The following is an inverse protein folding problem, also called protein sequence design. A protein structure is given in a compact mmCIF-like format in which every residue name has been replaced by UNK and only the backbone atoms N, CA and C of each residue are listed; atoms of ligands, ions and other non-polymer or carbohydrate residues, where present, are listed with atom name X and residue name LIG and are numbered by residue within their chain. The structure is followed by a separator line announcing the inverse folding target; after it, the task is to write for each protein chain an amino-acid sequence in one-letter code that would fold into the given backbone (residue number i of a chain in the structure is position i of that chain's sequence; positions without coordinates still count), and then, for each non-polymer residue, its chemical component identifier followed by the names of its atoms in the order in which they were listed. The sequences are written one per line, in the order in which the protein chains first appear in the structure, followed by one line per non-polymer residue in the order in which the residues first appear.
data_IF_043646385750
#
_entry.id   IF_043646385750
#
_cell.length_a   1.000
_cell.length_b   1.000
_cell.length_c   1.000
_cell.angle_alpha   90.00
_cell.angle_beta   90.00
_cell.angle_gamma   90.00
#
_symmetry.space_group_name_H-M   'P 1'
#
loop_
_entity.id
_entity.type
_entity.pdbx_description
1 polymer ?
#
# COMPACT_ATOMS: atom_id res chain seq x y z
N UNK A 1 -15.80 4.10 -37.22
CA UNK A 1 -14.96 3.10 -36.49
C UNK A 1 -15.56 3.93 -35.04
N UNK A 2 -16.37 3.69 -33.90
CA UNK A 2 -16.11 4.04 -32.50
C UNK A 2 -15.21 2.86 -31.71
N UNK A 3 -14.52 3.98 -31.71
CA UNK A 3 -13.60 3.89 -30.19
C UNK A 3 -14.54 3.30 -29.09
N UNK A 4 -14.26 1.73 -29.02
CA UNK A 4 -15.36 1.53 -27.80
C UNK A 4 -14.26 1.54 -26.22
N UNK A 5 -14.51 2.83 -25.09
CA UNK A 5 -13.09 2.78 -24.32
C UNK A 5 -13.38 2.13 -23.47
N UNK A 6 -12.62 1.34 -22.36
CA UNK A 6 -12.43 0.64 -21.35
C UNK A 6 -12.52 1.67 -20.37
N UNK A 7 -13.86 1.76 -19.92
CA UNK A 7 -13.46 3.23 -18.57
C UNK A 7 -12.73 2.83 -17.50
N UNK A 8 -13.14 1.29 -17.23
CA UNK A 8 -11.95 0.99 -15.96
C UNK A 8 -10.41 1.06 -16.11
N UNK A 9 -9.99 0.56 -17.19
CA UNK A 9 -8.83 0.48 -17.71
C UNK A 9 -8.31 2.22 -17.59
N UNK A 10 -9.18 3.05 -18.10
CA UNK A 10 -8.55 4.63 -18.59
C UNK A 10 -8.33 5.12 -17.02
N UNK A 11 -9.20 4.72 -16.33
CA UNK A 11 -9.27 5.79 -14.85
C UNK A 11 -8.45 5.09 -14.18
N UNK A 12 -8.04 4.00 -14.33
CA UNK A 12 -6.83 3.02 -13.30
C UNK A 12 -5.82 3.33 -13.83
N UNK A 13 -5.38 3.72 -15.37
CA UNK A 13 -4.60 3.73 -15.70
C UNK A 13 -3.98 5.32 -15.03
N UNK A 14 -5.17 6.08 -15.58
CA UNK A 14 -4.76 7.47 -14.97
C UNK A 14 -4.41 7.99 -13.88
N UNK A 15 -5.08 7.30 -13.06
CA UNK A 15 -4.78 7.16 -11.20
C UNK A 15 -3.18 6.84 -10.89
N UNK A 16 -2.91 5.66 -11.57
CA UNK A 16 -1.57 5.11 -11.34
C UNK A 16 -0.24 6.19 -11.92
N UNK A 17 -0.66 6.73 -13.32
CA UNK A 17 0.06 8.21 -13.74
C UNK A 17 0.03 9.36 -12.51
N UNK A 18 -1.28 9.70 -12.20
CA UNK A 18 -1.06 10.72 -11.09
C UNK A 18 -0.25 10.26 -9.70
N UNK A 19 -0.46 9.60 -9.11
CA UNK A 19 -0.05 9.06 -8.20
C UNK A 19 1.71 8.98 -8.62
N UNK A 20 2.40 8.78 -9.78
CA UNK A 20 3.22 8.28 -10.07
C UNK A 20 4.01 9.66 -10.25
N UNK A 21 3.15 10.73 -10.64
CA UNK A 21 4.07 12.34 -10.76
C UNK A 21 3.83 12.94 -9.64
N UNK A 22 2.73 12.88 -9.03
CA UNK A 22 2.85 13.20 -7.59
C UNK A 22 3.89 12.33 -6.06
N UNK A 23 4.05 11.45 -6.37
CA UNK A 23 5.34 10.77 -5.55
C UNK A 23 6.88 11.19 -6.35
N UNK A 24 6.94 11.15 -7.86
CA UNK A 24 7.80 11.96 -8.65
C UNK A 24 7.95 13.49 -7.63
N UNK A 25 6.87 14.16 -7.87
CA UNK A 25 6.87 15.56 -7.62
C UNK A 25 7.53 15.98 -5.64
N UNK A 26 6.99 14.93 -5.01
CA UNK A 26 7.74 14.87 -3.41
C UNK A 26 9.11 14.19 -3.35
N UNK A 27 9.46 13.43 -4.21
CA UNK A 27 10.77 13.00 -4.24
C UNK A 27 11.97 13.88 -4.58
N UNK A 28 11.64 15.41 -5.04
CA UNK A 28 12.61 15.85 -5.70
C UNK A 28 13.38 16.86 -4.42
N UNK A 29 12.96 16.53 -3.28
CA UNK A 29 13.56 17.07 -2.05
C UNK A 29 14.49 16.16 -1.70
N UNK A 30 14.59 15.07 -2.06
CA UNK A 30 15.33 13.32 -1.30
C UNK A 30 16.74 13.64 -2.38
N UNK A 31 17.83 13.70 -1.88
CA UNK A 31 19.06 13.64 -2.88
C UNK A 31 19.38 12.05 -3.52
N UNK A 32 19.19 12.18 -4.78
CA UNK A 32 19.36 11.33 -5.95
C UNK A 32 20.57 10.47 -5.63
N UNK A 33 21.79 11.02 -5.47
CA UNK A 33 23.22 10.23 -5.31
C UNK A 33 23.54 10.26 -7.04
N UNK A 34 24.51 8.91 -6.95
CA UNK A 34 24.79 8.68 -8.05
C UNK A 34 24.34 7.19 -8.70
N UNK A 35 24.98 6.62 -9.86
CA UNK A 35 24.52 5.10 -9.79
C UNK A 35 25.18 4.00 -9.20
N UNK A 36 26.53 4.49 -8.47
CA UNK A 36 27.44 4.26 -8.18
C UNK A 36 27.51 3.97 -6.17
N UNK A 37 26.86 5.33 -6.21
CA UNK A 37 26.39 5.87 -4.40
C UNK A 37 24.47 6.27 -4.61
N UNK A 38 24.07 5.04 -4.65
CA UNK A 38 22.50 5.70 -4.78
C UNK A 38 22.04 6.87 -3.28
N UNK A 39 21.73 7.75 -3.65
CA UNK A 39 20.68 8.56 -2.27
C UNK A 39 19.62 7.39 -1.89
N UNK A 40 19.17 8.10 -0.78
CA UNK A 40 17.42 8.21 -0.74
C UNK A 40 16.32 8.13 -1.49
N UNK A 41 16.29 9.02 -2.31
CA UNK A 41 15.58 9.21 -3.18
C UNK A 41 15.27 8.33 -4.75
N UNK A 42 16.67 7.87 -4.92
CA UNK A 42 16.97 7.10 -6.13
C UNK A 42 15.92 6.19 -6.28
N UNK A 43 15.89 5.00 -5.50
CA UNK A 43 15.10 3.79 -5.41
C UNK A 43 13.72 4.22 -5.64
N UNK A 44 13.08 5.39 -4.91
CA UNK A 44 11.50 5.96 -4.95
C UNK A 44 11.61 6.59 -6.54
N UNK A 45 12.50 7.34 -7.38
CA UNK A 45 12.52 7.47 -8.20
C UNK A 45 12.11 6.46 -9.34
N UNK A 46 12.57 5.34 -9.54
CA UNK A 46 12.74 4.46 -10.42
C UNK A 46 11.72 3.56 -9.87
N UNK A 47 11.05 3.86 -9.05
CA UNK A 47 9.52 3.10 -9.07
C UNK A 47 8.08 4.17 -9.40
N UNK A 48 8.68 4.99 -9.50
CA UNK A 48 7.59 6.62 -9.86
C UNK A 48 7.66 6.00 -11.14
N UNK A 49 9.34 5.99 -12.28
CA UNK A 49 8.84 5.88 -13.47
C UNK A 49 8.61 4.64 -14.02
N UNK A 50 8.57 3.57 -13.32
CA UNK A 50 7.98 2.22 -13.66
C UNK A 50 6.46 2.26 -13.62
N UNK A 51 6.18 2.89 -12.80
CA UNK A 51 4.58 3.08 -12.31
C UNK A 51 4.03 3.74 -13.21
N UNK A 52 4.65 4.88 -13.75
CA UNK A 52 4.21 6.04 -14.56
C UNK A 52 4.18 5.51 -16.07
N UNK A 53 5.15 4.44 -16.30
CA UNK A 53 5.38 3.41 -17.61
C UNK A 53 3.74 2.28 -17.48
N UNK A 54 3.42 1.67 -16.77
CA UNK A 54 2.68 0.87 -16.71
C UNK A 54 1.71 1.54 -16.35
N UNK A 55 0.88 2.54 -15.85
CA UNK A 55 -0.06 3.70 -16.38
C UNK A 55 -0.46 4.27 -17.79
N UNK A 56 0.85 4.34 -18.47
CA UNK A 56 0.74 4.79 -19.84
C UNK A 56 -0.04 3.50 -20.32
N UNK A 57 0.79 2.09 -20.31
CA UNK A 57 0.34 1.00 -21.03
C UNK A 57 -0.65 0.48 -20.65
N UNK A 58 -1.77 0.43 -19.45
CA UNK A 58 -3.08 0.77 -18.95
C UNK A 58 -4.25 1.42 -19.71
N UNK A 59 -3.13 2.90 -19.92
CA UNK A 59 -4.37 3.73 -20.22
C UNK A 59 -4.65 3.29 -21.87
N UNK A 60 -3.35 3.33 -22.68
CA UNK A 60 -3.47 2.82 -23.91
C UNK A 60 -3.81 1.47 -24.13
N UNK A 61 -3.86 0.83 -23.19
CA UNK A 61 -4.92 -0.61 -23.22
C UNK A 61 -5.93 -0.55 -22.98
N UNK A 62 -6.96 0.68 -22.73
CA UNK A 62 -7.93 1.30 -21.85
C UNK A 62 -8.96 1.26 -23.63
N UNK A 63 -7.82 1.49 -24.54
CA UNK A 63 -8.71 2.27 -26.16
C UNK A 63 -8.87 0.99 -27.07
N UNK A 64 -8.09 -0.23 -26.41
CA UNK A 64 -8.29 -1.30 -27.32
C UNK A 64 -9.01 -2.42 -26.83
N UNK A 65 -9.68 -2.43 -25.29
CA UNK A 65 -10.08 -3.80 -24.27
C UNK A 65 -11.41 -3.73 -24.36
N UNK A 66 -12.14 -2.65 -25.23
CA UNK A 66 -13.63 -2.67 -24.91
C UNK A 66 -14.19 -2.22 -24.08
N UNK A 67 -15.32 -1.69 -24.22
CA UNK A 67 -16.34 -1.28 -23.22
C UNK A 67 -16.44 -1.74 -21.92
N UNK A 68 -15.94 -1.44 -20.77
CA UNK A 68 -16.38 -2.12 -19.85
C UNK A 68 -16.66 -0.88 -18.62
N UNK A 69 -18.09 -0.35 -18.18
CA UNK A 69 -18.29 0.87 -17.68
C UNK A 69 -17.96 0.61 -16.06
N UNK A 70 -17.45 1.58 -15.41
CA UNK A 70 -16.91 1.48 -14.02
C UNK A 70 -17.84 1.59 -13.15
N UNK A 71 -18.02 0.88 -12.60
CA UNK A 71 -19.29 0.32 -11.32
C UNK A 71 -19.69 1.66 -10.51
N UNK A 72 -21.03 1.77 -10.25
CA UNK A 72 -21.52 3.19 -9.63
C UNK A 72 -21.16 2.41 -8.07
N UNK A 73 -21.38 3.90 -7.84
CA UNK A 73 -20.73 3.71 -6.34
C UNK A 73 -22.13 3.63 -5.47
N UNK A 74 -21.97 3.34 -4.48
CA UNK A 74 -23.32 2.75 -3.72
C UNK A 74 -23.42 3.87 -2.62
N UNK A 75 -24.60 4.11 -2.04
CA UNK A 75 -24.86 4.48 -0.61
C UNK A 75 -23.71 4.51 0.73
N UNK A 76 -23.47 2.80 0.82
CA UNK A 76 -22.38 2.11 1.76
C UNK A 76 -21.15 2.78 1.00
N UNK A 77 -20.61 2.67 0.20
CA UNK A 77 -19.62 2.67 -0.66
C UNK A 77 -19.04 4.39 -0.35
N UNK A 78 -19.82 5.40 -0.54
CA UNK A 78 -19.69 6.60 -0.25
C UNK A 78 -19.71 6.86 1.70
N UNK A 79 -20.42 6.54 2.21
CA UNK A 79 -20.80 6.54 3.45
C UNK A 79 -19.34 6.20 4.21
N UNK A 80 -19.06 4.24 4.07
CA UNK A 80 -17.53 3.97 4.43
C UNK A 80 -16.59 5.00 3.90
N UNK A 81 -16.46 5.25 2.64
CA UNK A 81 -14.86 6.22 2.62
C UNK A 81 -15.47 7.34 3.51
N UNK A 82 -16.21 8.43 3.56
CA UNK A 82 -16.82 9.60 4.61
C UNK A 82 -16.28 9.26 5.72
N UNK A 83 -17.13 7.63 6.13
CA UNK A 83 -16.72 7.43 7.68
C UNK A 83 -15.39 6.88 8.14
N UNK A 84 -14.38 6.74 6.91
CA UNK A 84 -12.96 6.15 6.95
C UNK A 84 -12.34 7.36 7.47
N UNK A 85 -12.47 8.48 6.53
CA UNK A 85 -11.53 9.32 6.69
C UNK A 85 -12.26 10.05 7.97
N UNK A 86 -13.35 10.24 8.62
CA UNK A 86 -13.79 10.83 9.97
C UNK A 86 -13.09 9.86 10.93
N UNK A 87 -13.47 8.63 11.11
CA UNK A 87 -12.68 7.39 12.05
C UNK A 87 -11.16 7.78 12.44
N UNK A 88 -10.87 7.76 10.99
CA UNK A 88 -8.77 7.60 10.77
C UNK A 88 -8.96 9.40 11.49
N UNK A 89 -9.87 10.38 11.08
CA UNK A 89 -8.92 11.64 11.89
C UNK A 89 -8.72 11.50 13.41
N UNK A 90 -10.12 11.32 14.40
CA UNK A 90 -10.34 10.65 15.02
C UNK A 90 -9.48 9.64 16.09
N UNK A 91 -8.62 8.68 15.38
CA UNK A 91 -7.68 7.98 15.90
C UNK A 91 -6.81 8.39 15.79
N UNK A 92 -5.87 9.39 14.79
CA UNK A 92 -4.66 9.68 14.52
C UNK A 92 -4.62 11.08 15.89
N UNK A 93 -6.30 11.85 16.26
CA UNK A 93 -6.25 12.90 17.21
C UNK A 93 -6.22 12.17 18.68
N UNK A 94 -6.81 10.63 18.66
CA UNK A 94 -6.41 10.38 20.22
C UNK A 94 -5.44 9.36 20.52
N UNK A 95 -4.60 8.81 19.33
CA UNK A 95 -3.97 8.05 19.56
C UNK A 95 -2.18 8.49 20.54
N UNK A 96 -2.22 9.58 20.52
CA UNK A 96 -0.74 10.33 21.44
C UNK A 96 -1.41 9.78 23.08
N UNK A 97 -2.81 9.85 23.47
CA UNK A 97 -2.84 9.49 24.59
C UNK A 97 -2.84 8.21 25.00
N UNK A 98 -2.69 7.11 24.03
CA UNK A 98 -2.44 5.66 24.63
C UNK A 98 -1.20 5.23 24.99
N UNK A 99 -0.02 6.33 24.92
CA UNK A 99 1.41 6.28 25.63
C UNK A 99 2.34 6.69 24.23
N UNK A 100 3.38 6.31 25.32
CA UNK A 100 4.60 7.26 24.44
C UNK A 100 5.12 6.49 22.93
N UNK A 101 4.89 5.56 22.68
CA UNK A 101 4.95 4.58 21.44
C UNK A 101 4.21 5.30 20.26
N UNK A 102 2.44 5.71 20.76
CA UNK A 102 1.89 6.46 19.67
C UNK A 102 1.52 7.62 19.99
N UNK A 103 2.56 8.34 20.35
CA UNK A 103 2.82 9.98 20.60
C UNK A 103 3.70 10.06 19.59
N UNK A 104 4.63 9.58 18.78
CA UNK A 104 5.46 9.40 17.70
C UNK A 104 4.46 9.87 16.51
N UNK A 105 4.23 10.77 15.80
CA UNK A 105 3.87 11.22 14.78
C UNK A 105 3.18 10.31 13.91
N UNK A 106 4.18 9.40 13.24
CA UNK A 106 4.30 8.02 12.35
C UNK A 106 3.15 7.55 12.82
N UNK A 107 3.37 6.85 14.33
CA UNK A 107 2.73 6.05 14.88
C UNK A 107 1.01 6.56 14.58
N UNK A 108 1.07 7.66 15.45
CA UNK A 108 -0.19 8.25 15.45
C UNK A 108 -0.94 8.01 13.99
N UNK A 109 -0.05 8.66 12.69
CA UNK A 109 -0.88 9.02 11.86
C UNK A 109 -1.15 7.03 11.46
N UNK A 110 0.04 6.33 11.36
CA UNK A 110 -0.48 4.94 11.18
C UNK A 110 -1.68 4.54 11.54
N UNK A 111 -1.73 4.21 12.80
CA UNK A 111 -3.07 3.86 13.45
C UNK A 111 -4.55 4.84 13.08
N UNK A 112 -4.23 6.06 12.61
CA UNK A 112 -5.37 6.69 11.76
C UNK A 112 -5.61 6.23 10.31
N UNK A 113 -4.71 6.16 9.57
CA UNK A 113 -4.58 5.39 8.60
C UNK A 113 -5.12 3.71 8.45
N UNK A 114 -4.81 2.93 9.30
CA UNK A 114 -5.34 1.77 9.80
C UNK A 114 -6.98 1.85 10.00
N UNK A 115 -7.43 2.92 11.13
CA UNK A 115 -8.55 2.66 11.59
C UNK A 115 -9.49 3.10 10.09
N UNK A 116 -9.25 4.28 9.84
CA UNK A 116 -9.98 5.00 8.79
C UNK A 116 -9.89 3.44 7.42
N UNK A 117 -8.96 2.50 7.14
CA UNK A 117 -9.50 1.59 6.08
C UNK A 117 -10.32 0.23 6.57
N UNK A 118 -10.14 0.19 8.43
CA UNK A 118 -10.50 -0.57 8.56
C UNK A 118 -12.35 -0.38 8.66
N UNK A 119 -12.56 1.31 8.53
CA UNK A 119 -14.37 1.27 8.31
C UNK A 119 -14.43 1.45 6.97
N UNK A 120 -13.32 1.46 5.91
CA UNK A 120 -13.82 1.75 4.62
C UNK A 120 -14.10 0.01 4.23
N UNK A 121 -13.07 -0.77 4.48
CA UNK A 121 -13.22 -2.57 4.44
C UNK A 121 -14.84 -3.08 4.64
N UNK A 122 -15.59 -2.25 5.60
CA UNK A 122 -16.53 -2.55 5.70
C UNK A 122 -17.12 -2.52 4.37
N UNK A 123 -17.54 -1.91 3.16
CA UNK A 123 -17.78 -1.93 2.25
C UNK A 123 -17.70 -3.17 0.96
N UNK A 124 -18.24 -3.55 0.90
CA UNK A 124 -17.57 -4.89 -0.21
C UNK A 124 -16.85 -4.32 -1.22
N UNK A 125 -17.42 -3.06 -2.09
CA UNK A 125 -16.56 -2.12 -3.05
C UNK A 125 -15.20 -1.65 -2.69
N UNK A 126 -14.92 -1.27 -1.40
CA UNK A 126 -13.57 -1.21 -0.91
C UNK A 126 -12.36 -1.84 -0.34
N UNK A 127 -13.48 -3.37 0.22
CA UNK A 127 -12.90 -4.14 0.79
C UNK A 127 -10.92 -4.40 0.54
N UNK A 128 -11.30 -5.29 -0.38
CA UNK A 128 -9.80 -5.77 -1.18
C UNK A 128 -8.82 -4.69 -0.64
N UNK A 129 -9.11 -3.32 -1.37
CA UNK A 129 -7.84 -2.26 -1.20
C UNK A 129 -7.53 -1.55 0.32
N UNK A 130 -8.81 -1.54 0.89
CA UNK A 130 -8.79 -1.36 2.18
C UNK A 130 -8.05 -2.08 3.08
N UNK A 131 -8.12 -3.46 3.32
CA UNK A 131 -7.37 -4.61 3.90
C UNK A 131 -5.83 -4.95 3.41
N UNK A 132 -5.52 -4.46 2.32
CA UNK A 132 -4.36 -4.32 1.55
C UNK A 132 -3.80 -3.11 2.36
N UNK A 133 -4.41 -2.06 2.15
CA UNK A 133 -3.72 -0.67 2.68
C UNK A 133 -3.64 -0.88 3.97
N UNK A 134 -4.47 -1.50 4.81
CA UNK A 134 -4.23 -1.49 6.12
C UNK A 134 -3.04 -2.07 6.96
N UNK A 135 -3.24 -3.30 5.70
CA UNK A 135 -2.01 -4.37 6.17
C UNK A 135 -0.64 -3.67 6.12
N UNK A 136 -0.48 -2.66 4.96
CA UNK A 136 0.72 -1.97 4.65
C UNK A 136 1.04 -1.03 5.28
N UNK A 137 -0.05 -0.62 5.81
CA UNK A 137 0.47 0.79 7.45
C UNK A 137 0.45 0.15 8.13
N UNK A 138 -0.42 -1.10 8.82
CA UNK A 138 0.17 -1.82 10.38
C UNK A 138 2.09 -2.68 9.93
N UNK A 139 2.21 -2.65 8.60
CA UNK A 139 3.85 -3.21 8.02
C UNK A 139 5.03 -2.20 9.35
N UNK A 140 3.89 -0.75 8.24
CA UNK A 140 5.05 0.19 8.76
C UNK A 140 5.43 0.39 10.55
N UNK A 141 4.23 0.72 11.10
CA UNK A 141 4.17 0.56 12.20
C UNK A 141 5.12 -0.23 13.40
N UNK A 142 4.79 -1.59 12.65
CA UNK A 142 5.20 -3.32 13.24
C UNK A 142 6.46 -3.34 13.36
N UNK A 143 7.32 -2.72 12.10
CA UNK A 143 8.37 -2.95 11.35
C UNK A 143 9.27 -2.09 12.38
N UNK A 144 9.34 -0.97 13.20
CA UNK A 144 9.81 -0.28 14.52
C UNK A 144 10.29 -1.48 15.82
N UNK A 145 9.51 -2.11 16.05
CA UNK A 145 9.32 -2.88 17.51
C UNK A 145 9.45 -4.13 17.07
N UNK A 146 8.61 -4.89 15.93
CA UNK A 146 8.14 -6.24 15.77
C UNK A 146 9.14 -6.90 15.01
N UNK A 147 10.36 -5.77 14.73
CA UNK A 147 11.15 -6.64 13.25
C UNK A 147 10.62 -6.72 12.16
N UNK A 148 11.60 -7.15 11.24
CA UNK A 148 11.34 -7.17 9.86
C UNK A 148 9.96 -8.91 9.74
N UNK A 149 10.32 -9.71 10.03
CA UNK A 149 9.92 -10.70 10.06
C UNK A 149 8.41 -10.82 10.42
N UNK A 150 8.19 -10.24 11.83
CA UNK A 150 6.98 -10.24 12.12
C UNK A 150 6.03 -9.23 11.31
N UNK A 151 6.41 -8.27 11.13
CA UNK A 151 6.03 -7.12 10.25
C UNK A 151 5.24 -7.56 9.03
N UNK A 152 6.44 -8.46 8.07
CA UNK A 152 6.06 -9.13 6.79
C UNK A 152 5.05 -10.19 7.06
N UNK A 153 5.09 -11.37 8.30
CA UNK A 153 4.28 -12.15 8.06
C UNK A 153 3.03 -11.28 8.29
N UNK A 154 2.63 -10.77 9.43
CA UNK A 154 1.63 -9.85 9.72
C UNK A 154 0.71 -8.91 8.49
N UNK A 155 1.94 -8.49 7.92
CA UNK A 155 1.07 -8.08 6.39
C UNK A 155 0.41 -8.81 5.34
N UNK A 156 1.22 -9.93 5.15
CA UNK A 156 1.16 -11.37 4.37
C UNK A 156 -0.63 -12.22 4.89
N UNK A 157 -0.62 -12.44 5.83
CA UNK A 157 -1.41 -12.94 6.75
C UNK A 157 -3.01 -11.87 6.39
N UNK A 158 -2.63 -10.99 7.25
CA UNK A 158 -3.72 -9.91 7.09
C UNK A 158 -4.31 -9.28 5.60
N UNK A 159 -3.18 -9.30 4.83
CA UNK A 159 -4.04 -8.98 3.02
C UNK A 159 -4.08 -10.21 2.39
N UNK A 160 -4.22 -11.81 2.66
CA UNK A 160 -4.96 -12.70 2.78
C UNK A 160 -6.45 -12.91 3.10
N UNK A 161 -6.58 -12.14 4.26
CA UNK A 161 -7.87 -11.98 4.67
C UNK A 161 -8.96 -10.91 3.29
N UNK A 162 -8.25 -9.89 2.71
CA UNK A 162 -8.77 -9.42 1.49
C UNK A 162 -9.98 -9.83 0.72
N UNK A 163 -9.44 -11.08 -0.05
CA UNK A 163 -9.80 -12.17 -0.56
C UNK A 163 -10.55 -13.16 0.26
N UNK A 164 -11.75 -13.92 0.26
CA UNK A 164 -12.29 -15.02 0.88
C UNK A 164 -12.33 -16.38 0.29
N UNK A 165 -11.59 -16.40 -1.03
CA UNK A 165 -11.06 -17.37 -1.83
C UNK A 165 -9.65 -18.53 -1.32
N UNK A 166 -9.20 -17.64 -0.21
CA UNK A 166 -7.42 -17.98 -0.11
C UNK A 166 -7.68 -19.56 0.83
N UNK A 167 -6.40 -20.49 0.07
CA UNK A 167 -6.66 -21.61 0.94
C UNK A 167 -5.34 -21.41 2.19
N UNK A 168 -5.67 -22.40 3.12
CA UNK A 168 -4.83 -21.37 4.18
C UNK A 168 -3.55 -21.78 4.27
N UNK A 169 -3.36 -23.44 2.98
CA UNK A 169 -1.51 -23.81 2.78
C UNK A 169 -1.36 -22.97 2.34
N UNK A 170 -2.19 -22.29 1.15
CA UNK A 170 -1.69 -21.38 -0.26
C UNK A 170 -0.60 -19.86 0.65
N UNK A 171 -1.29 -19.62 1.50
CA UNK A 171 -0.97 -18.38 2.33
C UNK A 171 0.40 -18.87 3.07
N UNK A 172 0.56 -20.06 3.58
CA UNK A 172 1.44 -20.40 4.38
C UNK A 172 2.56 -20.60 3.57
N UNK A 173 2.61 -21.44 2.27
CA UNK A 173 3.47 -21.19 1.65
C UNK A 173 3.93 -20.06 1.28
N UNK A 174 3.17 -18.81 0.35
CA UNK A 174 2.97 -17.54 0.18
C UNK A 174 3.93 -17.27 1.42
N UNK A 175 3.33 -16.87 2.26
CA UNK A 175 4.60 -16.82 3.32
C UNK A 175 5.93 -16.96 3.29
N UNK A 176 6.21 -18.26 3.66
CA UNK A 176 7.65 -18.62 3.93
C UNK A 176 8.42 -18.42 2.54
N UNK A 177 7.73 -18.51 1.16
CA UNK A 177 8.59 -18.22 0.25
C UNK A 177 9.19 -16.68 0.30
N UNK A 178 8.26 -16.03 0.68
CA UNK A 178 8.45 -14.13 0.89
C UNK A 178 9.30 -14.14 1.87
N UNK A 179 9.42 -14.66 3.12
CA UNK A 179 10.02 -14.53 3.97
C UNK A 179 11.49 -14.83 3.74
N UNK A 180 11.68 -15.68 3.23
CA UNK A 180 12.70 -16.76 2.89
C UNK A 180 13.64 -15.29 1.87
N UNK A 181 12.73 -15.08 0.48
CA UNK A 181 13.06 -14.20 -0.68
C UNK A 181 13.52 -12.92 0.14
N UNK A 182 12.68 -12.58 1.06
CA UNK A 182 12.74 -10.88 1.10
C UNK A 182 14.31 -11.07 2.30
N UNK A 183 14.20 -11.56 3.28
CA UNK A 183 15.70 -12.22 4.19
C UNK A 183 16.93 -12.34 2.74
N UNK A 184 17.09 -12.91 1.84
CA UNK A 184 17.88 -13.75 0.83
C UNK A 184 18.09 -11.82 0.15
N UNK A 185 17.06 -11.29 -0.67
CA UNK A 185 17.65 -9.91 -0.72
C UNK A 185 17.97 -9.03 -0.29
N UNK A 186 17.08 -8.69 1.09
CA UNK A 186 17.56 -7.43 1.74
C UNK A 186 18.22 -7.45 2.92
N UNK A 187 18.19 -8.44 3.58
CA UNK A 187 19.61 -8.79 4.50
C UNK A 187 21.21 -9.09 3.39
N UNK A 188 20.89 -10.21 2.90
CA UNK A 188 22.38 -10.90 2.39
C UNK A 188 23.05 -10.12 1.30
N UNK A 189 21.80 -9.15 0.48
CA UNK A 189 21.96 -9.08 -0.76
C UNK A 189 22.44 -7.31 -0.93
N UNK A 190 21.51 -6.79 -0.29
CA UNK A 190 21.30 -5.24 0.11
C UNK A 190 22.05 -4.77 1.33
N UNK A 191 22.40 -5.94 2.25
CA UNK A 191 22.95 -5.21 3.54
C UNK A 191 22.45 -4.31 4.38
N UNK A 192 21.04 -4.37 4.36
CA UNK A 192 19.86 -3.31 4.81
C UNK A 192 19.80 -3.65 6.23
N UNK A 193 20.46 -2.99 7.07
CA UNK A 193 20.05 -2.54 8.71
C UNK A 193 19.24 -2.72 9.03
N UNK A 194 18.62 -3.94 9.18
CA UNK A 194 16.84 -3.85 9.95
C UNK A 194 16.48 -4.64 11.00
N UNK A 195 16.37 -3.86 11.95
CA UNK A 195 15.92 -5.37 12.98
C UNK A 195 15.09 -6.47 12.61
N UNK A 196 16.02 -7.70 12.36
CA UNK A 196 15.37 -9.30 12.12
C UNK A 196 14.29 -9.40 13.49
N UNK A 197 14.43 -9.17 14.46
CA UNK A 197 13.64 -9.80 15.27
C UNK A 197 13.23 -8.84 16.46
N UNK A 198 12.25 -8.79 16.89
CA UNK A 198 11.53 -8.31 17.93
C UNK A 198 12.75 -7.12 19.06
N UNK A 199 12.60 -5.71 18.79
CA UNK A 199 13.73 -5.10 20.18
C UNK A 199 12.27 -4.74 21.15
N UNK A 200 13.20 -5.15 22.37
CA UNK A 200 12.59 -5.14 23.65
C UNK A 200 13.01 -3.89 24.05
#
# INVERSE_FOLDING_TARGET
MQIKINMKDLVSGLFLILLAVIGWYLNQDHNLGTARRMGPGYMPLMVFWIQMGLGILVTLAALFSGPDPTERWTGIDIGAFVGAIAVGWIVWRIAPMFGAFFAQTYNAVGLGIIAGFLVMAISPGWRVLAVICAAVALFGILLEKGGFFVALTATIVISAFADRGHRPLGVLLMTLFLLAMCWWVFINQLDIRVNIWPTS
#
